data_IF_994626430413
#
_entry.id   IF_994626430413
#
_cell.length_a   1.000
_cell.length_b   1.000
_cell.length_c   1.000
_cell.angle_alpha   90.00
_cell.angle_beta   90.00
_cell.angle_gamma   90.00
#
_symmetry.space_group_name_H-M   'P 1'
#
loop_
_entity.id
_entity.type
_entity.pdbx_description
1 polymer ?
#
# COMPACT_ATOMS: atom_id res chain seq x y z
N UNK A 1 4.82 13.44 23.22
CA UNK A 1 4.26 12.69 22.54
C UNK A 1 3.79 12.63 21.10
N UNK A 2 3.90 11.49 20.22
CA UNK A 2 3.35 12.10 18.68
C UNK A 2 1.72 12.75 18.62
N UNK A 3 1.75 13.35 18.13
CA UNK A 3 0.39 13.69 18.06
C UNK A 3 -0.78 12.99 17.25
N UNK A 4 -2.12 13.00 18.31
CA UNK A 4 -3.16 12.49 18.17
C UNK A 4 -3.14 10.91 17.47
N UNK A 5 -2.02 10.18 18.01
CA UNK A 5 -1.19 8.99 17.94
C UNK A 5 -2.12 8.11 19.39
N UNK A 6 -1.71 8.65 20.39
CA UNK A 6 -2.46 8.15 21.94
C UNK A 6 -3.54 9.29 21.95
N UNK A 7 -4.56 8.29 22.81
CA UNK A 7 -6.21 9.12 23.42
C UNK A 7 -5.68 10.13 24.68
N UNK A 8 -5.77 11.11 24.37
CA UNK A 8 -5.62 12.40 25.30
C UNK A 8 -4.18 12.19 25.46
N UNK A 9 -3.40 12.26 25.03
CA UNK A 9 -1.71 12.05 24.99
C UNK A 9 -1.08 11.18 26.44
N UNK A 10 -1.74 10.35 26.45
CA UNK A 10 -0.77 9.06 27.20
C UNK A 10 -0.49 8.00 26.77
N UNK A 11 0.71 7.98 26.88
CA UNK A 11 1.70 6.83 26.16
C UNK A 11 1.08 5.16 26.58
N UNK A 12 0.67 5.19 27.67
CA UNK A 12 0.27 3.85 28.09
C UNK A 12 -0.93 3.50 27.92
N UNK A 13 -1.55 4.40 26.91
CA UNK A 13 -3.33 3.90 26.10
C UNK A 13 -2.82 3.11 25.22
N UNK A 14 -3.71 2.70 24.07
CA UNK A 14 -3.65 1.78 23.11
C UNK A 14 -3.61 2.46 21.95
N UNK A 15 -2.74 3.01 20.86
CA UNK A 15 -2.91 3.98 19.79
C UNK A 15 -3.84 3.62 18.87
N UNK A 16 -4.32 4.72 18.91
CA UNK A 16 -5.62 4.90 17.80
C UNK A 16 -5.16 4.46 16.08
N UNK A 17 -5.52 3.56 15.43
CA UNK A 17 -5.22 3.34 14.17
C UNK A 17 -6.19 4.08 13.15
N UNK A 18 -5.92 5.33 13.00
CA UNK A 18 -6.33 6.36 12.03
C UNK A 18 -6.58 6.16 10.76
N UNK A 19 -5.58 5.94 10.02
CA UNK A 19 -4.93 5.74 8.96
C UNK A 19 -5.37 4.37 8.10
N UNK A 20 -5.82 3.48 9.26
CA UNK A 20 -5.24 2.22 7.88
C UNK A 20 -6.45 1.90 6.81
N UNK A 21 -7.62 2.45 6.73
CA UNK A 21 -8.79 2.53 5.62
C UNK A 21 -7.99 3.40 4.46
N UNK A 22 -7.82 4.50 4.84
CA UNK A 22 -6.70 5.26 3.95
C UNK A 22 -5.49 4.30 3.16
N UNK A 23 -4.45 4.04 4.33
CA UNK A 23 -3.63 3.12 3.39
C UNK A 23 -3.88 2.06 2.37
N UNK A 24 -5.15 1.27 3.00
CA UNK A 24 -5.71 0.13 1.67
C UNK A 24 -6.31 0.86 0.19
N UNK A 25 -6.79 2.16 0.50
CA UNK A 25 -7.28 2.65 -0.30
C UNK A 25 -5.96 3.20 -1.38
N UNK A 26 -4.71 3.88 -0.83
CA UNK A 26 -4.00 4.05 -1.54
C UNK A 26 -3.44 3.01 -2.57
N UNK A 27 -3.03 2.19 -1.76
CA UNK A 27 -2.36 1.03 -2.24
C UNK A 27 -3.16 0.07 -3.33
N UNK A 28 -4.67 0.13 -3.32
CA UNK A 28 -5.12 -0.35 -3.97
C UNK A 28 -5.60 0.56 -5.27
N UNK A 29 -5.50 1.49 -5.01
CA UNK A 29 -5.94 2.43 -6.23
C UNK A 29 -4.75 2.68 -6.86
N UNK A 30 -3.36 2.78 -6.46
CA UNK A 30 -1.83 2.51 -7.04
C UNK A 30 -1.34 1.47 -7.96
N UNK A 31 -2.04 0.57 -7.22
CA UNK A 31 -1.95 -0.94 -7.86
C UNK A 31 -2.79 -0.81 -9.66
N UNK A 32 -4.36 -0.61 -9.16
CA UNK A 32 -4.52 -0.63 -10.23
C UNK A 32 -4.27 0.62 -11.36
N UNK A 33 -4.07 1.61 -10.86
CA UNK A 33 -3.44 2.47 -12.05
C UNK A 33 -2.43 2.45 -13.17
N UNK A 34 -1.64 1.49 -12.23
CA UNK A 34 -0.25 0.67 -12.81
C UNK A 34 -0.77 -0.69 -13.72
N UNK A 35 -1.73 -1.00 -13.49
CA UNK A 35 -2.38 -1.91 -14.45
C UNK A 35 -2.85 -1.59 -15.70
N UNK A 36 -3.68 -0.24 -15.23
CA UNK A 36 -4.67 0.05 -16.69
C UNK A 36 -3.84 0.91 -17.32
N UNK A 37 -2.78 1.77 -17.18
CA UNK A 37 -2.29 3.01 -17.43
C UNK A 37 -0.84 2.14 -18.19
N UNK A 38 -0.14 1.14 -17.65
CA UNK A 38 0.63 0.33 -18.56
C UNK A 38 0.47 -0.75 -19.71
N UNK A 39 0.80 -0.45 -20.52
CA UNK A 39 0.61 -1.50 -21.83
C UNK A 39 1.50 -2.68 -21.35
N UNK A 40 1.03 -3.36 -21.58
CA UNK A 40 1.56 -5.01 -21.46
C UNK A 40 0.44 -5.74 -22.21
N UNK A 41 1.02 -6.96 -22.40
CA UNK A 41 0.44 -8.17 -23.46
C UNK A 41 -0.03 -9.14 -22.35
N UNK A 42 -1.10 -9.21 -21.99
CA UNK A 42 -1.90 -10.76 -21.04
C UNK A 42 -1.43 -11.49 -21.76
N UNK A 43 -1.00 -11.83 -22.93
CA UNK A 43 -0.84 -13.35 -23.48
C UNK A 43 0.86 -13.76 -22.70
N UNK A 44 1.49 -12.94 -22.48
CA UNK A 44 2.91 -13.21 -22.26
C UNK A 44 3.32 -13.00 -20.66
N UNK A 45 1.70 -13.37 -20.32
CA UNK A 45 1.51 -13.46 -18.55
C UNK A 45 1.91 -14.74 -18.07
N UNK A 46 3.68 -15.55 -17.21
CA UNK A 46 3.72 -16.15 -17.06
C UNK A 46 4.66 -16.80 -17.77
N UNK A 47 5.24 -16.22 -19.08
CA UNK A 47 5.98 -17.15 -20.52
C UNK A 47 7.40 -16.37 -20.42
N UNK A 48 7.47 -15.13 -19.52
CA UNK A 48 8.87 -14.58 -19.21
C UNK A 48 8.94 -14.29 -17.89
N UNK A 49 10.15 -14.51 -17.18
CA UNK A 49 10.60 -14.29 -16.02
C UNK A 49 11.95 -13.32 -16.47
N UNK A 50 11.81 -11.99 -16.43
CA UNK A 50 13.14 -11.02 -16.06
C UNK A 50 13.33 -11.35 -14.61
N UNK A 51 14.17 -11.90 -14.20
CA UNK A 51 14.57 -12.25 -12.78
C UNK A 51 15.47 -10.73 -12.91
N UNK A 52 15.59 -9.52 -12.25
CA UNK A 52 16.20 -8.55 -11.76
C UNK A 52 17.57 -9.16 -10.80
N UNK A 53 17.06 -10.32 -9.73
CA UNK A 53 18.13 -10.11 -9.17
C UNK A 53 19.44 -10.96 -9.23
N UNK A 54 20.12 -10.93 -11.07
CA UNK A 54 21.27 -11.65 -10.73
C UNK A 54 22.24 -10.32 -11.16
#
# INVERSE_FOLDING_TARGET
LPVNYFTGDDPDAEPMNRWRSHAHLLFGNWVSEIYLTTPFDMNRIGEESTDLRN
#
